data_IF_696722003407
#
_entry.id   IF_696722003407
#
_cell.length_a   1.000
_cell.length_b   1.000
_cell.length_c   1.000
_cell.angle_alpha   90.00
_cell.angle_beta   90.00
_cell.angle_gamma   90.00
#
_symmetry.space_group_name_H-M   'P 1'
#
loop_
_entity.id
_entity.type
_entity.pdbx_description
1 polymer ?
#
# COMPACT_ATOMS: atom_id res chain seq x y z
N UNK A 1 -5.55 10.32 15.27
CA UNK A 1 -4.61 10.82 14.73
C UNK A 1 -3.42 10.32 14.10
N UNK A 2 -3.42 10.94 12.59
CA UNK A 2 -2.50 10.70 12.12
C UNK A 2 -1.05 11.40 12.16
N UNK A 3 -0.12 10.72 12.43
CA UNK A 3 1.41 11.13 13.52
C UNK A 3 2.33 10.69 12.12
N UNK A 4 2.29 12.40 11.37
CA UNK A 4 3.41 12.58 11.04
C UNK A 4 4.55 11.71 9.89
N UNK A 5 3.73 12.00 8.67
CA UNK A 5 4.62 12.32 7.66
C UNK A 5 5.98 13.11 7.37
N UNK A 6 6.96 13.09 7.63
CA UNK A 6 7.39 14.07 7.28
C UNK A 6 8.31 14.62 6.26
N UNK A 7 8.01 15.67 5.65
CA UNK A 7 8.54 16.15 4.14
C UNK A 7 9.70 16.83 4.35
N UNK A 8 10.67 16.08 3.51
CA UNK A 8 11.87 16.49 3.61
C UNK A 8 12.29 17.25 1.94
N UNK A 9 12.10 18.56 2.17
CA UNK A 9 12.24 19.29 1.09
C UNK A 9 13.98 19.11 0.50
N UNK A 10 14.23 18.83 -0.73
CA UNK A 10 15.57 19.23 -1.01
C UNK A 10 15.86 17.59 -2.21
N UNK A 11 15.67 17.90 -3.40
CA UNK A 11 16.59 18.46 -4.89
C UNK A 11 15.53 17.89 -5.83
N UNK A 12 16.54 18.64 -6.61
CA UNK A 12 15.96 18.84 -8.10
C UNK A 12 15.98 17.44 -9.12
N UNK A 13 14.97 17.07 -9.30
CA UNK A 13 15.19 16.09 -10.59
C UNK A 13 14.63 14.47 -11.16
N UNK A 14 14.07 13.86 -9.64
CA UNK A 14 13.40 13.03 -9.47
C UNK A 14 12.01 13.25 -8.77
N UNK A 15 10.64 12.66 -9.50
CA UNK A 15 10.15 12.97 -8.97
C UNK A 15 9.73 11.88 -7.99
N UNK A 16 9.60 11.80 -6.59
CA UNK A 16 9.87 11.01 -6.11
C UNK A 16 7.89 10.39 -6.17
N UNK A 17 7.86 9.03 -5.80
CA UNK A 17 6.83 8.81 -5.68
C UNK A 17 5.92 8.82 -4.37
N UNK A 18 4.96 9.47 -4.28
CA UNK A 18 3.78 9.46 -3.04
C UNK A 18 3.94 8.19 -2.61
N UNK A 19 4.18 8.04 -1.16
CA UNK A 19 3.85 6.58 0.03
C UNK A 19 3.33 7.05 0.97
N UNK A 20 2.09 6.72 1.06
CA UNK A 20 1.05 7.28 2.41
C UNK A 20 0.59 5.66 2.86
N UNK A 21 1.59 5.24 3.28
CA UNK A 21 1.40 4.07 3.90
C UNK A 21 1.24 4.29 5.81
N UNK A 22 0.61 4.11 6.54
CA UNK A 22 0.30 4.80 7.79
C UNK A 22 1.01 3.68 8.91
N UNK A 23 1.37 2.26 8.18
CA UNK A 23 1.61 1.40 9.10
C UNK A 23 3.14 1.02 8.24
N UNK A 24 4.09 0.81 9.50
CA UNK A 24 5.74 0.24 9.25
C UNK A 24 5.95 -1.16 8.62
N UNK A 25 6.56 -1.24 7.81
CA UNK A 25 6.87 -2.51 7.22
C UNK A 25 7.07 -3.33 8.53
N UNK A 26 6.73 -4.86 8.75
CA UNK A 26 6.53 -6.25 9.42
C UNK A 26 8.21 -6.36 8.93
N UNK A 27 9.26 -6.35 9.40
CA UNK A 27 11.13 -6.79 9.12
C UNK A 27 10.72 -8.50 9.30
N UNK A 28 9.49 -8.96 10.01
CA UNK A 28 9.86 -10.30 10.78
C UNK A 28 8.92 -10.99 9.91
N UNK A 29 7.66 -10.34 8.77
CA UNK A 29 7.54 -10.96 7.60
C UNK A 29 7.90 -12.33 7.46
N UNK A 30 7.35 -13.65 7.10
CA UNK A 30 7.70 -14.89 7.25
C UNK A 30 6.65 -15.39 6.12
N UNK A 31 6.89 -16.11 5.07
CA UNK A 31 6.14 -17.17 4.67
C UNK A 31 5.09 -16.43 4.10
N UNK A 32 4.18 -16.96 3.35
CA UNK A 32 3.10 -16.67 2.18
C UNK A 32 3.53 -15.83 0.72
N UNK A 33 4.91 -16.48 0.70
CA UNK A 33 5.83 -15.72 -0.67
C UNK A 33 4.62 -16.06 -2.08
N UNK A 34 3.99 -17.35 -1.60
CA UNK A 34 2.81 -17.90 -2.71
C UNK A 34 1.86 -16.76 -3.23
N UNK A 35 1.11 -16.40 -1.53
CA UNK A 35 -0.14 -15.38 -1.82
C UNK A 35 0.95 -13.74 -2.41
N UNK A 36 2.01 -13.42 -2.31
CA UNK A 36 2.50 -12.31 -2.80
C UNK A 36 2.75 -12.32 -3.64
N UNK A 37 3.49 -13.67 -4.71
CA UNK A 37 3.52 -13.44 -5.76
C UNK A 37 2.46 -13.67 -7.02
N UNK A 38 1.48 -14.93 -6.18
CA UNK A 38 -0.01 -14.72 -6.95
C UNK A 38 -0.70 -12.58 -6.54
N UNK A 39 -0.39 -12.16 -5.61
CA UNK A 39 -1.05 -10.08 -6.22
C UNK A 39 0.07 -10.03 -7.17
N UNK A 40 1.30 -10.33 -7.15
CA UNK A 40 1.93 -9.40 -8.00
C UNK A 40 1.98 -9.96 -9.41
N UNK A 41 1.67 -11.47 -10.32
CA UNK A 41 1.09 -11.84 -11.06
C UNK A 41 -0.45 -11.35 -11.43
N UNK A 42 -1.10 -11.09 -10.63
CA UNK A 42 -2.60 -10.35 -11.07
C UNK A 42 -2.61 -8.68 -11.44
N UNK A 43 -1.60 -8.07 -10.49
CA UNK A 43 -1.56 -6.95 -10.58
C UNK A 43 -0.09 -6.77 -12.27
N UNK A 44 -0.75 -6.95 -13.46
CA UNK A 44 -0.07 -6.50 -14.55
C UNK A 44 0.14 -5.29 -14.86
N UNK A 45 1.38 -4.77 -15.07
CA UNK A 45 1.84 -3.56 -15.82
C UNK A 45 0.72 -2.70 -17.04
N UNK A 46 -0.07 -1.56 -16.83
CA UNK A 46 -0.61 -1.34 -17.93
C UNK A 46 -2.22 -1.89 -17.91
N UNK A 47 -2.86 -2.27 -16.73
CA UNK A 47 -4.05 -2.60 -16.94
C UNK A 47 -4.48 -2.00 -15.19
N UNK A 48 -5.77 -1.37 -15.32
CA UNK A 48 -6.80 -1.57 -14.05
C UNK A 48 -6.88 -2.79 -13.45
N UNK A 49 -6.09 -3.25 -12.55
CA UNK A 49 -6.39 -4.62 -11.99
C UNK A 49 -7.16 -3.95 -10.74
N UNK A 50 -8.67 -5.23 -9.96
CA UNK A 50 -8.68 -4.97 -8.71
C UNK A 50 -8.50 -6.08 -8.25
N UNK A 51 -7.85 -6.40 -7.07
CA UNK A 51 -7.93 -7.14 -6.15
C UNK A 51 -8.49 -7.62 -4.75
N UNK A 52 -9.14 -8.77 -4.47
CA UNK A 52 -9.24 -8.81 -3.00
C UNK A 52 -8.54 -9.96 -2.38
N UNK A 53 -8.04 -9.66 -1.92
CA UNK A 53 -7.79 -10.34 -0.37
C UNK A 53 -8.62 -11.05 0.26
N UNK A 54 -9.22 -11.95 0.61
CA UNK A 54 -10.23 -12.71 0.94
C UNK A 54 -10.04 -14.13 2.31
N UNK A 55 -10.44 -14.11 3.09
CA UNK A 55 -10.37 -15.17 4.28
C UNK A 55 -10.58 -14.69 5.73
N UNK A 56 -10.72 -15.45 6.65
CA UNK A 56 -11.39 -14.98 8.43
C UNK A 56 -10.27 -14.04 8.83
N UNK A 57 -11.06 -14.04 10.11
CA UNK A 57 -10.55 -12.82 10.83
C UNK A 57 -9.44 -13.21 10.90
N UNK A 58 -8.12 -12.62 11.61
CA UNK A 58 -6.85 -13.00 11.80
C UNK A 58 -5.92 -13.61 10.64
N UNK A 59 -6.57 -14.26 9.44
CA UNK A 59 -5.69 -14.76 8.46
C UNK A 59 -4.54 -14.05 8.20
N UNK A 60 -4.06 -12.33 8.37
CA UNK A 60 -2.96 -11.76 7.73
C UNK A 60 -3.07 -11.12 6.63
N UNK A 61 -4.08 -10.86 6.10
CA UNK A 61 -4.51 -10.15 5.04
C UNK A 61 -4.15 -8.72 4.69
N UNK A 62 -4.03 -8.12 5.82
CA UNK A 62 -3.56 -6.75 6.17
C UNK A 62 -2.19 -7.04 5.84
N UNK A 63 -1.09 -7.82 6.28
CA UNK A 63 -0.09 -8.03 6.56
C UNK A 63 0.55 -8.05 5.10
N UNK A 64 -0.29 -9.22 4.07
CA UNK A 64 0.28 -9.11 3.03
C UNK A 64 0.18 -8.38 1.93
N UNK A 65 -0.97 -7.25 2.39
CA UNK A 65 -1.16 -6.31 1.78
C UNK A 65 0.28 -5.27 2.56
N UNK A 66 0.46 -5.07 3.40
CA UNK A 66 1.60 -4.20 3.36
C UNK A 66 2.84 -5.02 2.95
N UNK A 67 3.15 -6.03 3.34
CA UNK A 67 4.16 -6.62 2.41
C UNK A 67 4.42 -6.63 0.85
N UNK A 68 3.20 -6.74 -0.04
CA UNK A 68 3.45 -6.66 -1.47
C UNK A 68 3.57 -5.12 -1.49
N UNK A 69 3.15 -3.86 -0.77
CA UNK A 69 3.14 -2.17 -1.37
C UNK A 69 4.37 -2.43 -1.00
N UNK A 70 5.07 -2.53 0.44
CA UNK A 70 6.41 -2.08 0.68
C UNK A 70 7.88 -2.55 -0.74
N UNK A 71 7.61 -4.16 -0.65
CA UNK A 71 8.02 -4.69 -2.28
C UNK A 71 7.70 -4.03 -3.03
N UNK A 72 6.46 -3.55 -3.72
CA UNK A 72 6.10 -2.65 -5.05
C UNK A 72 7.06 -0.90 -4.60
N UNK A 73 6.91 -0.57 -3.75
CA UNK A 73 7.15 0.64 -3.11
C UNK A 73 8.98 0.71 -3.18
N UNK A 74 9.94 -0.62 -3.56
CA UNK A 74 11.36 -0.76 -3.40
C UNK A 74 11.46 -1.20 -4.88
N UNK A 75 10.69 -1.86 -5.39
CA UNK A 75 10.97 -2.15 -7.09
C UNK A 75 10.57 -1.33 -7.79
N UNK A 76 9.73 -0.19 -7.83
CA UNK A 76 9.21 0.97 -8.91
C UNK A 76 8.88 2.34 -8.07
N UNK A 77 9.42 3.00 -9.37
CA UNK A 77 8.45 4.35 -8.80
C UNK A 77 6.56 4.87 -8.98
N UNK A 78 5.88 3.33 -8.33
CA UNK A 78 4.75 3.73 -8.15
C UNK A 78 4.32 4.49 -7.12
N UNK A 79 3.25 5.29 -7.40
CA UNK A 79 2.85 5.93 -6.44
C UNK A 79 1.70 5.32 -5.52
N UNK A 80 1.54 5.05 -3.96
CA UNK A 80 1.14 4.26 -2.96
C UNK A 80 0.42 4.99 -2.27
N UNK A 81 -1.01 4.42 -2.29
CA UNK A 81 -1.88 5.44 -1.28
C UNK A 81 -2.56 4.17 -0.14
N UNK A 82 -2.68 4.63 0.97
CA UNK A 82 -3.26 3.27 1.68
C UNK A 82 -4.98 4.38 2.11
N UNK A 83 -5.34 3.83 2.03
CA UNK A 83 -7.18 4.14 2.58
C UNK A 83 -8.09 3.00 3.37
N UNK A 84 -8.52 3.87 4.52
CA UNK A 84 -9.18 2.94 5.45
C UNK A 84 -10.62 2.30 5.19
N UNK A 85 -10.76 1.40 5.02
CA UNK A 85 -12.16 0.48 4.27
C UNK A 85 -13.15 -0.17 4.99
N UNK A 86 -12.91 0.58 6.26
CA UNK A 86 -13.96 -0.30 7.57
C UNK A 86 -15.37 0.71 7.36
N UNK A 87 -15.60 1.10 6.63
CA UNK A 87 -16.68 2.08 6.51
C UNK A 87 -16.72 2.89 5.30
N UNK A 88 -17.86 3.43 5.04
CA UNK A 88 -18.20 4.42 3.52
C UNK A 88 -17.32 5.64 3.80
N UNK A 89 -18.03 6.33 5.66
CA UNK A 89 -17.09 7.26 5.94
C UNK A 89 -15.69 7.43 6.04
N UNK A 90 -14.90 6.46 6.37
CA UNK A 90 -13.52 6.58 6.32
C UNK A 90 -13.21 6.00 4.95
N UNK A 91 -13.51 5.42 4.32
CA UNK A 91 -13.03 5.86 2.79
C UNK A 91 -13.19 6.56 2.05
N UNK A 92 -14.16 7.54 1.95
CA UNK A 92 -14.49 8.91 1.27
C UNK A 92 -13.40 9.96 2.07
N UNK A 93 -13.33 10.10 3.25
CA UNK A 93 -11.97 10.83 3.78
C UNK A 93 -10.93 10.29 3.37
N UNK A 94 -10.48 9.65 3.09
CA UNK A 94 -9.30 8.71 2.90
C UNK A 94 -8.89 8.95 1.61
N UNK A 95 -10.01 8.93 0.54
CA UNK A 95 -9.93 9.00 -1.00
C UNK A 95 -10.00 10.77 -1.07
N UNK A 96 -10.66 11.61 -0.29
CA UNK A 96 -10.34 13.01 -0.39
C UNK A 96 -8.74 13.40 -0.11
N UNK A 97 -8.60 12.89 1.18
CA UNK A 97 -7.14 13.07 1.74
C UNK A 97 -6.05 13.02 0.96
N UNK A 98 -6.54 11.91 -0.33
CA UNK A 98 -5.31 11.81 -1.48
C UNK A 98 -5.48 12.49 -2.52
N UNK A 99 -6.51 13.43 -2.74
CA UNK A 99 -6.96 14.46 -4.16
C UNK A 99 -6.11 15.94 -3.27
N UNK A 100 -5.77 16.22 -2.43
CA UNK A 100 -4.92 17.54 -2.10
C UNK A 100 -3.82 17.54 -2.51
#
# INVERSE_FOLDING_TARGET
MYQGCTFRSGDRGAVRPYRIIPYSRNNKFTGREHHIDSVKRLCKPNSHNRIALHGLGGSGKTQIALEYVYQRASDSDSDIFWVQGSGVLQFREGIRAIAQ
#
